data_IF_633100696330
#
_entry.id   IF_633100696330
#
_cell.length_a   1.000
_cell.length_b   1.000
_cell.length_c   1.000
_cell.angle_alpha   90.00
_cell.angle_beta   90.00
_cell.angle_gamma   90.00
#
_symmetry.space_group_name_H-M   'P 1'
#
loop_
_entity.id
_entity.type
_entity.pdbx_description
1 polymer ?
#
# COMPACT_ATOMS: atom_id res chain seq x y z
N UNK A 1 -16.01 -16.64 2.15
CA UNK A 1 -16.60 -15.57 2.57
C UNK A 1 -15.12 -14.61 3.32
N UNK A 2 -14.91 -13.47 2.83
CA UNK A 2 -13.91 -12.81 3.42
C UNK A 2 -14.14 -11.16 4.20
N UNK A 3 -13.69 -10.92 5.55
CA UNK A 3 -14.09 -9.62 6.55
C UNK A 3 -13.62 -8.87 5.46
N UNK A 4 -14.70 -7.92 5.62
CA UNK A 4 -14.03 -6.22 4.50
C UNK A 4 -14.66 -5.31 5.62
N UNK A 5 -15.30 -5.38 6.30
CA UNK A 5 -15.31 -3.97 7.80
C UNK A 5 -16.51 -4.01 8.47
N UNK A 6 -16.37 -3.71 9.57
CA UNK A 6 -17.32 -2.93 10.19
C UNK A 6 -17.95 -1.51 10.14
N UNK A 7 -19.80 -1.20 10.00
CA UNK A 7 -20.01 -0.21 10.32
C UNK A 7 -21.02 0.60 11.10
N UNK A 8 -21.70 1.49 11.43
CA UNK A 8 -21.96 1.69 12.66
C UNK A 8 -23.42 2.34 11.63
N UNK A 9 -24.34 2.21 11.93
CA UNK A 9 -25.41 2.74 11.15
C UNK A 9 -26.62 3.35 11.86
N UNK A 10 -27.42 4.94 12.17
CA UNK A 10 -28.33 5.41 12.91
C UNK A 10 -29.60 4.44 12.81
N UNK A 11 -30.44 3.77 12.95
CA UNK A 11 -31.69 3.56 13.00
C UNK A 11 -32.59 4.72 13.17
N UNK A 12 -33.38 5.32 12.43
CA UNK A 12 -34.91 6.09 12.67
C UNK A 12 -35.40 5.39 13.78
N UNK A 13 -35.98 5.17 14.41
CA UNK A 13 -37.44 4.57 15.53
C UNK A 13 -38.21 5.54 15.58
N UNK A 14 -39.52 5.62 14.70
CA UNK A 14 -40.63 5.99 15.29
C UNK A 14 -42.42 5.73 15.69
N UNK A 15 -42.79 6.07 15.97
CA UNK A 15 -44.37 5.56 16.57
C UNK A 15 -45.36 6.05 16.09
N UNK A 16 -46.47 5.14 15.67
CA UNK A 16 -47.41 6.00 15.25
C UNK A 16 -48.85 4.62 15.44
N UNK A 17 -49.36 5.57 16.37
CA UNK A 17 -50.30 4.44 17.36
C UNK A 17 -49.51 3.84 18.38
N UNK A 18 -49.69 2.45 18.62
CA UNK A 18 -49.37 0.86 19.15
C UNK A 18 -48.26 0.63 18.20
N UNK A 19 -47.69 0.97 17.21
CA UNK A 19 -47.02 0.31 16.42
C UNK A 19 -45.68 1.42 16.16
N UNK A 20 -44.29 0.47 16.55
CA UNK A 20 -42.93 1.34 16.04
C UNK A 20 -42.66 0.92 14.67
N UNK A 21 -42.58 2.02 14.25
CA UNK A 21 -41.79 2.03 12.88
C UNK A 21 -39.94 2.18 12.72
N UNK A 22 -39.56 0.77 11.81
CA UNK A 22 -38.12 1.08 11.53
C UNK A 22 -37.70 0.68 10.21
N UNK A 23 -37.48 1.74 9.28
CA UNK A 23 -37.21 1.73 7.75
C UNK A 23 -38.54 1.20 7.03
N UNK A 24 -38.82 0.15 6.85
CA UNK A 24 -40.34 -0.12 6.00
C UNK A 24 -41.02 -1.23 6.81
N UNK A 25 -40.54 -1.58 7.89
CA UNK A 25 -41.59 -2.88 8.64
C UNK A 25 -42.00 -1.96 9.86
N UNK A 26 -43.24 -2.26 10.38
CA UNK A 26 -43.73 -2.47 11.53
C UNK A 26 -44.01 -3.38 13.05
N UNK A 27 -43.10 -2.53 13.86
CA UNK A 27 -43.21 -4.11 14.82
C UNK A 27 -44.06 -3.32 16.21
N UNK A 28 -44.67 -4.41 16.50
CA UNK A 28 -45.56 -4.35 18.08
C UNK A 28 -44.54 -4.07 19.03
N UNK A 29 -43.60 -4.74 18.73
CA UNK A 29 -42.58 -4.47 20.08
C UNK A 29 -41.31 -3.99 19.70
N UNK A 30 -40.68 -3.55 20.66
CA UNK A 30 -39.29 -3.44 20.27
C UNK A 30 -38.72 -3.87 21.58
N UNK A 31 -36.83 -4.23 21.44
CA UNK A 31 -36.91 -4.74 22.81
C UNK A 31 -35.93 -3.48 23.45
N UNK A 32 -36.64 -3.60 25.24
CA UNK A 32 -36.76 -2.57 26.29
C UNK A 32 -35.09 -2.26 26.26
N UNK A 33 -34.28 -2.25 25.78
CA UNK A 33 -32.52 -1.78 26.11
C UNK A 33 -32.17 -1.42 24.24
N UNK A 34 -33.07 -1.32 23.57
CA UNK A 34 -33.17 -0.57 22.33
C UNK A 34 -33.85 0.62 22.98
N UNK A 35 -34.76 0.85 23.45
CA UNK A 35 -35.73 1.89 23.64
C UNK A 35 -34.82 3.09 24.66
N UNK A 36 -34.69 2.20 25.82
CA UNK A 36 -33.35 3.11 27.24
C UNK A 36 -32.08 3.12 26.83
N UNK A 37 -31.64 2.95 25.16
CA UNK A 37 -30.30 3.50 24.74
C UNK A 37 -31.01 4.42 23.63
N UNK A 38 -31.84 4.90 23.23
CA UNK A 38 -31.99 5.70 22.03
C UNK A 38 -31.61 7.28 22.25
N UNK A 39 -31.03 7.43 21.44
CA UNK A 39 -30.50 8.97 21.14
C UNK A 39 -31.52 9.94 20.96
N UNK A 40 -32.21 10.96 21.62
CA UNK A 40 -33.36 11.50 21.39
C UNK A 40 -32.59 13.06 20.86
N UNK A 41 -32.68 13.52 19.93
CA UNK A 41 -32.26 15.23 19.69
C UNK A 41 -30.81 16.01 19.31
N UNK A 42 -30.19 14.62 19.09
CA UNK A 42 -28.52 14.89 19.34
C UNK A 42 -28.01 15.42 17.94
N UNK A 43 -27.69 16.66 17.67
CA UNK A 43 -26.83 17.05 16.59
C UNK A 43 -26.50 15.76 15.70
N UNK A 44 -26.83 14.88 14.75
CA UNK A 44 -26.20 13.56 14.42
C UNK A 44 -26.19 14.07 12.84
N UNK A 45 -26.25 15.51 12.46
CA UNK A 45 -26.27 15.62 11.21
C UNK A 45 -24.99 15.30 9.78
N UNK A 46 -23.97 15.01 10.61
CA UNK A 46 -23.19 14.04 10.06
C UNK A 46 -23.38 12.55 9.96
N UNK A 47 -23.55 12.17 11.33
CA UNK A 47 -24.16 10.54 10.92
C UNK A 47 -24.92 9.58 9.96
N UNK A 48 -24.50 8.20 9.20
CA UNK A 48 -25.23 7.71 8.10
C UNK A 48 -26.31 7.03 9.16
N UNK A 49 -27.70 7.66 8.46
CA UNK A 49 -29.20 7.34 9.25
C UNK A 49 -29.94 6.47 7.91
N UNK A 50 -30.57 5.58 8.78
CA UNK A 50 -31.32 4.85 7.87
C UNK A 50 -32.53 5.47 8.81
N UNK A 51 -33.61 6.16 7.40
CA UNK A 51 -34.64 6.03 7.70
C UNK A 51 -36.16 5.97 7.38
N UNK A 52 -37.17 6.03 8.64
CA UNK A 52 -38.43 5.16 8.35
C UNK A 52 -39.12 5.88 7.01
N UNK A 53 -39.80 4.61 6.10
CA UNK A 53 -40.74 5.25 5.38
C UNK A 53 -42.10 5.66 5.71
N UNK A 54 -42.50 5.24 6.92
CA UNK A 54 -43.97 6.31 7.03
C UNK A 54 -43.90 7.17 8.01
N UNK A 55 -44.92 7.59 7.72
CA UNK A 55 -44.75 9.19 9.00
C UNK A 55 -45.41 8.83 9.81
N UNK A 56 -44.69 8.98 11.08
CA UNK A 56 -45.27 9.05 12.65
C UNK A 56 -43.88 9.52 13.13
N UNK A 57 -44.08 9.51 14.83
CA UNK A 57 -43.31 10.67 15.34
C UNK A 57 -42.17 10.29 16.01
N UNK A 58 -40.95 10.83 15.41
CA UNK A 58 -39.82 10.63 15.84
C UNK A 58 -39.57 10.26 17.33
N UNK A 59 -39.44 9.04 18.36
CA UNK A 59 -39.12 8.60 19.45
C UNK A 59 -37.69 8.98 19.95
N UNK A 60 -36.47 8.41 18.56
CA UNK A 60 -35.31 8.34 18.88
C UNK A 60 -34.74 7.74 17.78
N UNK A 61 -33.13 7.45 18.11
CA UNK A 61 -32.24 6.57 17.24
C UNK A 61 -31.48 5.81 17.65
N UNK A 62 -31.18 4.37 17.29
CA UNK A 62 -30.29 3.92 17.71
C UNK A 62 -29.24 3.45 16.76
N UNK A 63 -27.59 3.09 17.62
CA UNK A 63 -26.94 2.67 16.61
C UNK A 63 -26.95 1.24 16.57
N UNK A 64 -27.05 0.81 15.32
CA UNK A 64 -26.86 -0.47 15.56
C UNK A 64 -25.20 -1.02 14.26
N UNK A 65 -24.49 -1.51 15.13
CA UNK A 65 -22.87 -2.09 13.94
C UNK A 65 -23.37 -3.43 13.34
N UNK A 66 -23.19 -3.06 12.63
CA UNK A 66 -23.22 -4.28 11.28
C UNK A 66 -21.28 -4.64 10.74
N UNK A 67 -21.45 -5.77 10.89
CA UNK A 67 -20.01 -6.01 9.95
C UNK A 67 -20.64 -6.68 8.78
N UNK A 68 -19.46 -6.38 7.67
CA UNK A 68 -19.58 -6.89 6.17
C UNK A 68 -18.85 -7.55 5.66
N UNK A 69 -19.56 -8.79 5.10
CA UNK A 69 -18.16 -9.67 4.52
C UNK A 69 -19.03 -9.70 2.96
N UNK A 70 -17.41 -9.63 2.30
CA UNK A 70 -17.69 -10.18 0.89
C UNK A 70 -17.98 -11.78 0.50
N UNK A 71 -18.95 -11.64 0.14
CA UNK A 71 -19.14 -13.31 -0.88
C UNK A 71 -18.47 -13.46 -2.18
N UNK A 72 -17.38 -14.03 -2.77
CA UNK A 72 -16.58 -14.14 -3.59
C UNK A 72 -17.77 -14.96 -4.32
N UNK A 73 -18.33 -16.18 -4.14
CA UNK A 73 -19.28 -17.15 -4.45
C UNK A 73 -20.38 -16.66 -5.11
N UNK A 74 -20.82 -15.84 -4.46
CA UNK A 74 -22.54 -15.06 -4.81
C UNK A 74 -22.40 -13.82 -5.65
N UNK A 75 -20.93 -12.93 -5.52
CA UNK A 75 -20.76 -11.93 -5.72
C UNK A 75 -21.59 -10.86 -5.13
N UNK A 76 -21.49 -11.01 -3.69
CA UNK A 76 -22.87 -10.47 -2.94
C UNK A 76 -22.00 -9.99 -1.64
N UNK A 77 -22.74 -9.18 -0.70
CA UNK A 77 -22.29 -8.78 0.69
C UNK A 77 -23.12 -9.31 1.72
N UNK A 78 -22.60 -9.97 2.38
CA UNK A 78 -23.34 -10.37 3.80
C UNK A 78 -23.11 -9.64 4.88
N UNK A 79 -24.38 -9.05 5.60
CA UNK A 79 -24.42 -8.45 6.35
C UNK A 79 -24.63 -9.24 7.84
N UNK A 80 -23.75 -9.26 8.76
CA UNK A 80 -24.36 -9.85 9.69
C UNK A 80 -24.06 -8.72 11.05
N UNK A 81 -24.90 -9.33 11.96
CA UNK A 81 -25.03 -8.55 13.52
C UNK A 81 -25.44 -9.22 14.54
N UNK A 82 -24.78 -8.70 16.15
CA UNK A 82 -24.89 -10.02 17.00
C UNK A 82 -26.11 -10.01 18.00
N UNK A 83 -26.75 -9.13 17.35
CA UNK A 83 -28.51 -9.22 17.98
C UNK A 83 -29.24 -9.55 16.86
N UNK A 84 -30.15 -10.16 17.52
CA UNK A 84 -31.95 -11.17 16.60
C UNK A 84 -32.68 -9.76 16.36
N UNK A 85 -33.22 -8.86 16.73
CA UNK A 85 -33.49 -7.95 16.72
C UNK A 85 -33.40 -6.92 15.22
N UNK A 86 -31.71 -6.70 15.07
CA UNK A 86 -31.06 -6.07 14.43
C UNK A 86 -31.01 -6.31 13.27
N UNK A 87 -31.23 -8.37 13.15
CA UNK A 87 -31.29 -9.37 11.91
C UNK A 87 -31.80 -8.86 11.27
N UNK A 88 -33.78 -8.59 11.27
CA UNK A 88 -34.35 -8.50 10.98
C UNK A 88 -34.34 -6.85 10.22
N UNK A 89 -33.85 -5.99 10.92
CA UNK A 89 -33.59 -4.64 9.96
C UNK A 89 -32.98 -4.72 9.02
N UNK A 90 -31.64 -5.59 9.11
CA UNK A 90 -30.59 -5.58 7.96
C UNK A 90 -31.20 -6.18 6.87
N UNK A 91 -31.80 -7.12 7.25
CA UNK A 91 -32.54 -8.36 5.68
C UNK A 91 -33.84 -7.20 5.24
N UNK A 92 -34.28 -6.02 5.87
CA UNK A 92 -35.48 -5.24 4.95
C UNK A 92 -34.90 -5.46 3.74
N UNK A 93 -35.45 -5.23 2.48
CA UNK A 93 -35.44 -5.17 1.25
C UNK A 93 -34.77 -3.59 0.71
N UNK A 94 -35.48 -2.80 1.94
CA UNK A 94 -34.93 -1.18 1.42
C UNK A 94 -33.80 -1.19 1.97
N UNK A 95 -33.28 -1.69 3.57
CA UNK A 95 -32.08 -1.71 3.86
C UNK A 95 -30.92 -2.51 3.07
N UNK A 96 -31.29 -3.66 2.36
CA UNK A 96 -30.38 -4.08 1.48
C UNK A 96 -29.79 -3.41 0.08
N UNK A 97 -31.24 -2.92 -0.65
CA UNK A 97 -31.25 -2.28 -2.05
C UNK A 97 -30.71 -1.00 -2.29
N UNK A 98 -31.59 -0.08 -1.15
CA UNK A 98 -31.52 1.21 -1.11
C UNK A 98 -30.12 2.22 -0.32
N UNK A 99 -30.51 1.24 0.58
CA UNK A 99 -29.42 1.88 2.34
C UNK A 99 -28.24 1.68 2.30
N UNK A 100 -27.85 0.66 1.82
CA UNK A 100 -26.80 -0.09 1.86
C UNK A 100 -25.28 0.57 1.18
N UNK A 101 -26.04 0.86 -0.21
CA UNK A 101 -24.89 1.46 -0.99
C UNK A 101 -24.61 3.25 -0.82
N UNK A 102 -25.01 3.52 0.12
CA UNK A 102 -24.96 4.33 0.78
C UNK A 102 -24.05 4.25 2.01
N UNK A 103 -24.05 3.40 2.61
CA UNK A 103 -23.16 2.63 3.83
C UNK A 103 -21.96 2.92 3.19
N UNK A 104 -21.33 1.64 1.58
CA UNK A 104 -20.23 2.24 1.04
C UNK A 104 -20.16 3.33 0.87
N UNK A 105 -20.67 3.76 0.39
CA UNK A 105 -20.49 5.73 -0.40
C UNK A 105 -20.16 6.15 0.64
N UNK A 106 -20.48 6.39 1.84
CA UNK A 106 -19.89 6.78 3.12
C UNK A 106 -18.33 6.07 3.13
N UNK A 107 -18.27 4.75 3.36
CA UNK A 107 -16.89 4.70 3.62
C UNK A 107 -15.73 4.60 2.23
N UNK A 108 -16.20 5.15 1.17
CA UNK A 108 -15.19 5.32 0.01
C UNK A 108 -15.10 7.02 -0.37
N UNK A 109 -15.73 7.89 0.26
CA UNK A 109 -15.77 9.22 0.38
C UNK A 109 -14.87 9.72 0.01
N UNK A 110 -13.51 9.09 0.75
CA UNK A 110 -12.40 9.84 1.12
C UNK A 110 -11.17 8.67 0.31
N UNK A 111 -11.80 7.33 -0.30
CA UNK A 111 -10.91 6.47 -1.02
C UNK A 111 -10.27 6.96 -2.34
N UNK A 112 -9.21 6.95 -2.59
CA UNK A 112 -8.74 7.04 -4.11
C UNK A 112 -8.85 5.68 -4.95
N UNK A 113 -9.88 5.70 -6.22
CA UNK A 113 -10.63 4.69 -7.09
C UNK A 113 -9.44 4.50 -7.60
N UNK A 114 -9.08 3.29 -8.78
CA UNK A 114 -8.41 2.65 -9.27
C UNK A 114 -9.33 2.85 -10.63
N UNK A 115 -8.56 2.82 -12.07
CA UNK A 115 -10.08 2.80 -12.93
C UNK A 115 -9.17 1.57 -13.93
N UNK A 116 -8.09 0.16 -12.99
CA UNK A 116 -7.49 -1.01 -13.90
C UNK A 116 -8.45 -2.41 -13.16
N UNK A 117 -9.19 -2.61 -13.89
CA UNK A 117 -9.86 -3.75 -13.63
C UNK A 117 -8.71 -4.67 -12.69
N UNK A 118 -9.63 -5.20 -12.24
CA UNK A 118 -7.83 -6.38 -11.15
C UNK A 118 -9.34 -7.65 -11.06
N UNK A 119 -8.74 -8.58 -11.10
CA UNK A 119 -9.59 -10.32 -11.14
C UNK A 119 -8.92 -10.67 -9.26
N UNK A 120 -10.18 -10.35 -8.73
CA UNK A 120 -9.73 -10.56 -7.08
C UNK A 120 -10.82 -11.79 -6.94
N UNK A 121 -10.62 -12.76 -6.90
CA UNK A 121 -11.91 -13.73 -6.36
C UNK A 121 -11.49 -14.89 -5.76
N UNK A 122 -12.36 -15.81 -5.26
CA UNK A 122 -12.24 -16.94 -3.89
C UNK A 122 -11.01 -17.74 -4.30
N UNK A 123 -10.61 -17.67 -5.30
CA UNK A 123 -9.11 -18.34 -5.23
C UNK A 123 -8.04 -17.29 -4.54
N UNK A 124 -8.24 -16.25 -4.81
CA UNK A 124 -6.89 -15.10 -4.90
C UNK A 124 -7.20 -15.20 -3.47
N UNK A 125 -8.56 -15.08 -2.54
CA UNK A 125 -8.68 -14.89 -1.65
C UNK A 125 -7.70 -16.34 -0.37
N UNK A 126 -8.14 -16.92 -1.06
CA UNK A 126 -7.87 -18.59 -0.30
C UNK A 126 -6.20 -18.66 -0.50
N UNK A 127 -5.76 -18.11 -1.79
CA UNK A 127 -4.23 -18.55 -1.96
C UNK A 127 -3.50 -17.43 -0.77
N UNK A 128 -3.93 -15.96 -1.25
CA UNK A 128 -2.62 -15.14 -0.38
C UNK A 128 -3.42 -14.48 0.93
N UNK A 129 -4.24 -15.42 1.48
CA UNK A 129 -5.10 -14.43 2.82
C UNK A 129 -4.62 -13.42 3.16
N UNK A 130 -5.08 -12.18 2.33
CA UNK A 130 -5.23 -10.96 2.48
C UNK A 130 -5.64 -10.17 3.51
N UNK A 131 -4.66 -9.20 3.93
CA UNK A 131 -5.37 -8.10 4.99
C UNK A 131 -5.96 -7.20 4.12
N UNK A 132 -7.35 -6.48 4.90
CA UNK A 132 -7.84 -4.80 4.60
C UNK A 132 -6.80 -3.95 4.71
N UNK A 133 -6.46 -3.13 4.07
CA UNK A 133 -5.83 -1.85 4.21
C UNK A 133 -5.81 -1.11 3.76
N UNK A 134 -6.11 0.33 4.32
CA UNK A 134 -6.87 1.11 4.65
C UNK A 134 -5.97 2.33 3.87
N UNK A 135 -6.72 3.15 2.63
CA UNK A 135 -5.53 4.66 1.71
C UNK A 135 -4.40 4.18 1.50
N UNK A 136 -4.07 2.85 0.13
CA UNK A 136 -3.44 2.38 -0.22
C UNK A 136 -2.39 3.24 -1.16
N UNK A 137 -3.28 3.95 -2.25
CA UNK A 137 -3.29 5.33 -3.02
C UNK A 137 -2.84 6.26 -1.94
N UNK A 138 -2.53 6.42 -0.64
CA UNK A 138 -1.76 7.49 0.00
C UNK A 138 -1.25 7.18 0.84
N UNK A 139 -0.65 5.86 0.70
CA UNK A 139 0.57 5.29 1.42
C UNK A 139 1.66 6.29 1.16
N UNK A 140 2.40 7.53 2.32
CA UNK A 140 3.21 8.26 2.47
C UNK A 140 4.39 7.68 1.91
N UNK A 141 5.08 7.07 1.78
CA UNK A 141 6.41 6.51 1.44
C UNK A 141 6.20 5.35 0.70
N UNK A 142 6.71 5.74 -0.72
CA UNK A 142 6.92 4.08 -1.08
C UNK A 142 8.60 3.96 -1.63
N UNK A 143 9.60 3.81 -0.78
CA UNK A 143 10.69 3.48 -1.08
C UNK A 143 11.31 2.45 -1.59
N UNK A 144 11.42 1.77 -2.96
CA UNK A 144 11.89 0.81 -3.32
C UNK A 144 10.51 -0.31 -3.60
N UNK A 145 9.48 0.47 -4.05
CA UNK A 145 8.21 0.03 -4.41
C UNK A 145 8.32 -0.49 -5.87
N UNK A 146 7.93 -1.31 -6.31
CA UNK A 146 7.45 -1.29 -7.92
C UNK A 146 5.90 -0.71 -7.57
N UNK A 147 5.81 -0.13 -8.46
CA UNK A 147 4.97 0.91 -8.82
C UNK A 147 4.15 0.29 -10.43
N UNK A 148 2.91 -0.56 -10.26
CA UNK A 148 2.07 -0.82 -11.24
C UNK A 148 1.18 -0.11 -11.54
N UNK A 149 0.75 0.78 -11.47
CA UNK A 149 -0.21 2.29 -12.03
C UNK A 149 -0.03 3.28 -12.20
N UNK A 150 -0.48 3.95 -13.51
CA UNK A 150 -0.20 5.34 -13.19
C UNK A 150 -0.93 6.28 -12.28
N UNK A 151 0.39 6.70 -11.16
CA UNK A 151 -0.14 7.40 -10.09
C UNK A 151 1.42 8.63 -10.21
N UNK A 152 0.10 10.00 -9.56
CA UNK A 152 1.24 10.80 -9.60
C UNK A 152 2.34 10.84 -8.31
N UNK A 153 3.66 10.62 -8.74
CA UNK A 153 4.73 10.21 -7.98
C UNK A 153 5.01 11.94 -6.68
N UNK A 154 4.25 13.16 -7.67
CA UNK A 154 4.95 14.20 -6.82
C UNK A 154 4.27 14.32 -5.50
N UNK A 155 3.53 13.36 -4.76
CA UNK A 155 2.68 13.22 -3.67
C UNK A 155 3.22 12.35 -2.82
N UNK A 156 4.53 11.46 -2.97
CA UNK A 156 4.92 10.73 -2.76
C UNK A 156 6.40 10.48 -2.18
N UNK A 157 6.80 10.08 -1.26
CA UNK A 157 8.32 10.33 -0.41
C UNK A 157 9.34 9.02 -0.91
N UNK A 158 10.16 8.91 -2.09
CA UNK A 158 10.87 7.67 -1.98
C UNK A 158 12.56 8.29 -2.19
N UNK A 159 12.85 7.39 -2.39
CA UNK A 159 14.99 7.64 -2.88
C UNK A 159 14.72 7.20 -4.29
N UNK A 160 14.18 5.17 -3.86
CA UNK A 160 14.30 4.70 -5.34
C UNK A 160 13.07 4.58 -5.94
N UNK A 161 12.78 4.13 -6.78
CA UNK A 161 11.12 3.46 -7.39
C UNK A 161 11.54 2.96 -8.36
N UNK A 162 10.83 1.67 -8.45
CA UNK A 162 10.72 0.75 -10.01
C UNK A 162 9.47 1.52 -10.32
N UNK A 163 9.19 1.84 -11.46
CA UNK A 163 7.87 2.17 -12.38
C UNK A 163 7.95 1.20 -13.70
N UNK A 164 6.39 0.49 -13.63
CA UNK A 164 6.46 -0.31 -15.12
C UNK A 164 5.99 0.76 -16.13
N UNK A 165 7.03 0.17 -17.58
CA UNK A 165 6.84 1.01 -18.44
C UNK A 165 6.90 0.33 -19.63
N UNK A 166 6.98 0.60 -21.11
CA UNK A 166 6.89 -0.54 -22.11
C UNK A 166 8.25 -0.81 -22.39
N UNK A 167 9.55 -0.02 -22.08
CA UNK A 167 10.65 0.20 -22.14
C UNK A 167 11.64 0.36 -21.24
N UNK A 168 13.18 -0.34 -20.70
CA UNK A 168 14.16 0.06 -19.46
C UNK A 168 14.62 1.82 -19.80
N UNK A 169 14.64 2.49 -18.98
CA UNK A 169 14.92 3.86 -18.88
C UNK A 169 15.61 3.98 -17.69
N UNK A 170 15.85 5.26 -17.24
CA UNK A 170 16.66 5.26 -15.66
C UNK A 170 16.54 7.01 -15.89
N UNK A 171 16.24 7.31 -14.44
CA UNK A 171 15.54 8.78 -14.42
C UNK A 171 15.91 9.43 -13.06
N UNK A 172 16.69 10.45 -13.11
CA UNK A 172 17.03 11.38 -11.57
C UNK A 172 16.61 11.90 -11.73
N UNK A 173 15.26 12.86 -10.66
CA UNK A 173 14.53 13.85 -10.68
C UNK A 173 15.30 14.99 -10.12
N UNK A 174 14.88 16.26 -10.11
CA UNK A 174 15.41 17.67 -9.67
C UNK A 174 15.79 17.17 -7.92
N UNK A 175 14.64 16.61 -7.49
CA UNK A 175 14.45 16.11 -5.86
C UNK A 175 15.69 14.88 -5.24
N UNK A 176 16.58 14.69 -6.79
CA UNK A 176 17.53 13.54 -6.52
C UNK A 176 16.94 12.30 -6.00
N UNK A 177 15.73 12.11 -6.66
CA UNK A 177 15.02 10.47 -6.56
C UNK A 177 15.16 9.88 -7.98
N UNK A 178 15.44 8.72 -7.69
CA UNK A 178 15.84 7.82 -8.64
C UNK A 178 14.50 6.98 -9.24
N UNK A 179 14.27 6.70 -10.77
CA UNK A 179 13.17 6.43 -10.86
C UNK A 179 13.70 5.17 -12.24
N UNK A 180 13.66 3.93 -11.73
CA UNK A 180 14.17 3.01 -12.74
C UNK A 180 12.64 2.59 -13.77
N UNK A 181 12.68 2.88 -14.92
CA UNK A 181 11.48 2.25 -15.75
C UNK A 181 11.92 0.79 -16.45
N UNK A 182 10.90 0.01 -16.01
CA UNK A 182 11.00 -1.65 -16.34
C UNK A 182 9.99 -2.16 -17.44
N UNK A 183 10.43 -2.42 -18.41
CA UNK A 183 9.75 -3.18 -19.42
C UNK A 183 8.78 -4.79 -18.49
N UNK A 184 7.48 -4.20 -18.59
CA UNK A 184 6.28 -5.43 -17.90
C UNK A 184 6.93 -7.18 -18.25
N UNK A 185 6.77 -7.06 -19.78
CA UNK A 185 7.52 -8.60 -20.40
C UNK A 185 9.08 -8.69 -19.78
N UNK A 186 10.03 -7.88 -18.91
CA UNK A 186 10.86 -8.37 -18.58
C UNK A 186 10.53 -9.20 -17.23
N UNK A 187 9.20 -8.82 -16.86
CA UNK A 187 9.26 -9.47 -15.12
C UNK A 187 8.36 -10.44 -15.59
N UNK A 188 9.11 -11.71 -15.74
CA UNK A 188 8.37 -12.90 -16.31
C UNK A 188 8.19 -13.92 -15.53
N UNK A 189 8.73 -14.17 -14.08
CA UNK A 189 8.37 -14.39 -12.99
C UNK A 189 7.43 -14.08 -11.71
N UNK A 190 7.07 -13.49 -12.13
CA UNK A 190 5.32 -12.83 -11.33
C UNK A 190 4.48 -13.10 -11.99
N UNK A 191 3.30 -13.81 -11.94
CA UNK A 191 2.26 -13.61 -12.85
C UNK A 191 0.99 -13.21 -12.18
N UNK A 192 0.38 -12.73 -10.70
CA UNK A 192 0.03 -11.94 -10.47
C UNK A 192 -0.18 -10.44 -10.49
N UNK A 193 1.50 -10.11 -11.18
CA UNK A 193 2.21 -8.72 -10.85
C UNK A 193 0.82 -7.95 -12.02
N UNK A 194 -0.04 -7.90 -12.25
CA UNK A 194 -1.15 -7.34 -12.90
C UNK A 194 -2.26 -6.97 -12.36
N UNK A 195 -2.37 -7.53 -10.81
CA UNK A 195 -3.34 -6.84 -9.98
C UNK A 195 -2.46 -6.40 -8.90
N UNK A 196 -1.31 -6.24 -8.64
CA UNK A 196 -0.72 -5.10 -8.13
C UNK A 196 -0.48 -3.82 -8.29
N UNK A 197 -1.06 -2.99 -7.01
CA UNK A 197 -1.12 -1.13 -7.15
C UNK A 197 0.58 -1.38 -6.98
N UNK A 198 1.31 -1.70 -5.51
CA UNK A 198 3.11 -1.59 -4.80
C UNK A 198 3.08 -2.80 -5.23
N UNK A 199 4.35 -3.20 -5.12
CA UNK A 199 5.21 -4.00 -4.36
C UNK A 199 6.19 -3.54 -3.90
N UNK A 200 5.89 -3.58 -2.46
CA UNK A 200 7.23 -3.08 -1.13
C UNK A 200 8.16 -4.55 -1.45
N UNK A 201 9.42 -4.37 -1.94
CA UNK A 201 10.33 -4.89 -2.26
C UNK A 201 10.94 -4.97 -0.81
N UNK A 202 11.16 -4.32 0.53
CA UNK A 202 12.06 -4.67 1.25
C UNK A 202 10.66 -5.34 2.88
N UNK A 203 9.60 -5.04 2.45
CA UNK A 203 8.56 -5.86 3.57
C UNK A 203 8.29 -6.37 2.86
N UNK A 204 8.24 -7.18 1.84
CA UNK A 204 7.62 -8.82 1.27
C UNK A 204 6.22 -8.47 0.73
N UNK A 205 5.60 -7.53 0.73
CA UNK A 205 4.40 -7.06 0.48
C UNK A 205 3.58 -6.49 -1.45
N UNK A 206 2.38 -6.67 -0.93
CA UNK A 206 1.71 -6.64 -2.50
C UNK A 206 0.61 -6.03 -1.85
N UNK A 207 0.31 -4.77 -2.53
CA UNK A 207 -0.55 -3.71 -2.54
C UNK A 207 -1.90 -3.55 -3.37
N UNK A 208 -2.70 -4.45 -2.97
CA UNK A 208 -4.03 -3.94 -4.15
C UNK A 208 -5.21 -2.85 -3.88
N UNK A 209 -5.33 -2.02 -4.69
CA UNK A 209 -6.55 -1.51 -4.69
C UNK A 209 -7.28 -1.84 -6.10
N UNK A 210 -8.77 -2.44 -5.89
CA UNK A 210 -9.42 -2.67 -6.72
C UNK A 210 -10.93 -2.14 -6.29
N UNK A 211 -11.85 -2.24 -7.56
CA UNK A 211 -12.87 -2.04 -7.23
C UNK A 211 -14.15 -3.42 -8.15
N UNK A 212 -14.58 -3.93 -6.91
CA UNK A 212 -15.49 -4.91 -7.30
C UNK A 212 -17.15 -3.90 -8.16
N UNK A 213 -17.20 -4.57 -9.03
CA UNK A 213 -18.36 -4.42 -9.31
C UNK A 213 -19.60 -5.07 -9.06
N UNK A 214 -19.92 -5.82 -8.74
CA UNK A 214 -21.28 -6.76 -7.43
C UNK A 214 -22.22 -5.79 -8.09
N UNK A 215 -23.44 -6.05 -7.15
CA UNK A 215 -24.60 -5.73 -6.88
C UNK A 215 -24.45 -4.41 -6.65
N UNK A 216 -23.27 -4.16 -5.43
CA UNK A 216 -22.93 -2.92 -5.05
C UNK A 216 -21.29 -2.78 -5.64
N UNK A 217 -21.19 -1.10 -5.76
CA UNK A 217 -19.75 -0.92 -6.01
C UNK A 217 -18.99 -0.69 -4.70
N UNK A 218 -17.90 -1.61 -4.27
CA UNK A 218 -17.33 -1.90 -3.64
C UNK A 218 -15.56 -1.71 -4.06
N UNK A 219 -15.06 -0.51 -3.43
CA UNK A 219 -13.76 -0.18 -3.04
C UNK A 219 -12.99 -1.02 -2.19
N UNK A 220 -11.67 -1.91 -2.64
CA UNK A 220 -12.19 -3.32 -1.90
C UNK A 220 -9.87 -3.05 -1.88
N UNK A 221 -9.30 -2.50 -1.05
CA UNK A 221 -7.72 -2.22 -0.69
C UNK A 221 -7.38 -2.96 0.03
N UNK A 222 -6.54 -4.03 -0.30
CA UNK A 222 -6.03 -5.20 0.42
C UNK A 222 -4.58 -5.16 0.72
N UNK A 223 -3.91 -6.00 1.50
CA UNK A 223 -2.53 -5.89 1.25
C UNK A 223 -2.21 -7.24 1.30
N UNK A 224 -0.68 -8.22 1.35
CA UNK A 224 -0.71 -9.76 1.44
C UNK A 224 1.08 -9.58 1.71
N UNK A 225 1.53 -10.85 2.10
CA UNK A 225 2.96 -10.90 2.01
C UNK A 225 2.68 -12.10 0.91
N UNK A 226 4.02 -11.69 -0.34
CA UNK A 226 4.34 -12.75 -1.29
C UNK A 226 5.96 -12.79 -0.90
N UNK A 227 6.64 -13.83 -0.44
CA UNK A 227 7.56 -13.70 0.02
C UNK A 227 9.01 -14.25 -1.37
N UNK A 228 8.16 -15.29 -1.38
CA UNK A 228 8.76 -15.70 -2.99
C UNK A 228 8.73 -15.67 -4.36
N UNK A 229 7.08 -14.68 -4.54
CA UNK A 229 7.35 -13.93 -5.50
C UNK A 229 8.43 -12.68 -6.15
N UNK A 230 8.45 -11.96 -4.84
CA UNK A 230 9.14 -11.01 -4.69
C UNK A 230 10.64 -11.18 -4.98
N UNK A 231 10.90 -12.12 -4.80
CA UNK A 231 12.31 -12.69 -4.43
C UNK A 231 12.83 -12.99 -6.28
N UNK A 232 11.89 -13.66 -6.63
CA UNK A 232 11.50 -14.12 -8.15
C UNK A 232 12.10 -12.56 -8.81
N UNK A 233 11.08 -11.34 -8.45
CA UNK A 233 11.04 -10.32 -8.85
C UNK A 233 12.43 -9.65 -9.01
N UNK A 234 12.94 -9.78 -7.83
CA UNK A 234 14.41 -8.69 -7.36
C UNK A 234 15.17 -9.23 -8.39
N UNK A 235 15.03 -11.02 -8.44
CA UNK A 235 16.42 -11.31 -9.15
C UNK A 235 16.21 -11.23 -11.03
N UNK A 236 15.06 -10.98 -11.35
CA UNK A 236 14.82 -10.46 -12.58
C UNK A 236 15.38 -9.10 -12.35
N UNK A 237 14.98 -8.13 -11.87
CA UNK A 237 15.15 -6.93 -11.72
C UNK A 237 16.98 -6.92 -11.97
N UNK A 238 17.61 -7.31 -11.14
CA UNK A 238 18.86 -7.75 -11.18
C UNK A 238 19.42 -8.21 -12.16
N UNK A 239 18.98 -8.98 -12.74
CA UNK A 239 19.76 -9.20 -14.39
C UNK A 239 19.12 -7.95 -15.00
N UNK A 240 18.34 -7.49 -15.56
CA UNK A 240 17.93 -6.73 -16.57
C UNK A 240 19.02 -5.07 -15.99
N UNK A 241 19.27 -4.99 -14.53
CA UNK A 241 20.40 -4.27 -14.02
C UNK A 241 21.05 -4.16 -15.39
N UNK A 242 21.81 -5.65 -15.02
CA UNK A 242 23.21 -6.49 -15.29
C UNK A 242 23.31 -6.22 -16.89
N UNK A 243 22.19 -5.98 -17.57
CA UNK A 243 22.12 -6.11 -19.04
C UNK A 243 21.93 -4.68 -19.70
N UNK A 244 21.60 -3.92 -18.53
CA UNK A 244 21.37 -2.32 -18.98
C UNK A 244 22.25 -0.96 -18.39
N UNK A 245 23.03 -1.83 -17.81
CA UNK A 245 24.12 -0.27 -17.15
C UNK A 245 25.20 -1.28 -16.95
N UNK A 246 26.12 -0.18 -18.31
CA UNK A 246 28.00 -0.65 -17.94
C UNK A 246 28.21 -0.11 -17.13
N UNK A 247 28.41 1.39 -16.68
CA UNK A 247 28.47 1.90 -15.31
C UNK A 247 27.83 2.03 -14.43
N UNK A 248 28.50 1.90 -13.34
CA UNK A 248 28.06 2.02 -11.90
C UNK A 248 26.72 1.19 -11.26
N UNK A 249 26.85 -0.24 -12.01
CA UNK A 249 26.11 -0.95 -11.91
C UNK A 249 25.91 -1.78 -10.42
N UNK A 250 26.72 -1.90 -9.69
CA UNK A 250 26.95 -2.01 -8.70
C UNK A 250 26.41 -1.01 -7.50
N UNK A 251 26.52 0.17 -7.63
CA UNK A 251 25.55 1.16 -6.99
C UNK A 251 23.73 1.07 -7.38
N UNK A 252 23.83 0.83 -8.48
CA UNK A 252 22.12 0.78 -8.93
C UNK A 252 22.02 -0.95 -7.93
N UNK A 253 22.66 -2.08 -7.96
CA UNK A 253 22.30 -3.00 -7.66
C UNK A 253 21.87 -2.57 -6.13
N UNK A 254 22.88 -2.12 -5.49
CA UNK A 254 22.90 -1.83 -3.74
C UNK A 254 21.88 -1.10 -3.94
N UNK A 255 21.36 0.19 -4.35
CA UNK A 255 20.07 0.70 -4.32
C UNK A 255 19.10 -0.13 -4.59
N UNK A 256 18.55 -0.68 -5.29
CA UNK A 256 17.58 -1.94 -5.30
C UNK A 256 17.55 -2.53 -4.05
N UNK A 257 18.34 -3.53 -3.54
CA UNK A 257 18.84 -4.80 -2.85
C UNK A 257 18.79 -4.23 -1.34
N UNK A 258 19.60 -3.37 -1.15
CA UNK A 258 20.35 -2.54 0.04
C UNK A 258 21.29 -3.86 0.98
N UNK A 259 21.53 -4.94 -0.16
CA UNK A 259 22.98 -5.58 0.32
C UNK A 259 24.31 -5.59 -0.21
N UNK A 260 24.83 -5.38 1.09
CA UNK A 260 26.16 -4.63 1.33
C UNK A 260 27.11 -5.11 0.44
N UNK A 261 27.07 -6.25 -0.13
CA UNK A 261 27.77 -7.02 -1.07
C UNK A 261 27.71 -6.09 -2.38
N UNK A 262 26.93 -5.69 -2.91
CA UNK A 262 27.28 -4.77 -3.75
C UNK A 262 28.19 -3.80 -3.51
N UNK A 263 28.01 -2.95 -2.60
CA UNK A 263 29.05 -1.71 -1.90
C UNK A 263 30.52 -2.37 -1.56
N UNK A 264 30.66 -3.64 -1.47
CA UNK A 264 32.01 -4.46 -1.29
C UNK A 264 32.50 -4.40 -2.97
N UNK A 265 31.68 -5.23 -4.29
CA UNK A 265 32.14 -5.53 -5.17
C UNK A 265 32.30 -4.12 -5.83
N UNK A 266 31.37 -2.90 -5.49
CA UNK A 266 31.96 -1.67 -6.22
C UNK A 266 32.83 -1.37 -5.61
N UNK A 267 33.46 -1.06 -4.59
CA UNK A 267 34.94 -0.94 -3.89
C UNK A 267 36.32 -1.64 -4.79
N UNK A 268 35.58 -2.80 -4.77
CA UNK A 268 37.26 -3.44 -5.17
C UNK A 268 37.30 -3.48 -6.80
N UNK A 269 36.28 -3.91 -7.43
CA UNK A 269 35.94 -3.11 -8.74
C UNK A 269 36.96 -1.84 -9.32
N UNK A 270 36.53 -0.90 -8.47
CA UNK A 270 37.61 0.36 -8.85
C UNK A 270 38.81 0.35 -7.87
N UNK A 271 38.80 -0.54 -6.51
CA UNK A 271 40.62 -0.20 -6.20
C UNK A 271 41.53 -1.43 -6.15
N UNK A 272 41.06 -2.08 -6.92
CA UNK A 272 41.68 -3.47 -7.33
C UNK A 272 42.78 -2.88 -8.61
N UNK A 273 42.19 -2.33 -9.55
CA UNK A 273 43.04 -2.03 -10.77
C UNK A 273 43.34 -0.44 -10.48
N UNK A 274 43.51 0.65 -9.73
CA UNK A 274 43.73 2.05 -9.65
C UNK A 274 44.39 2.17 -8.49
N UNK A 275 45.48 3.35 -8.59
CA UNK A 275 45.64 3.87 -7.05
C UNK A 275 44.58 4.35 -6.52
N UNK A 276 45.20 4.49 -5.21
CA UNK A 276 43.67 4.97 -4.10
C UNK A 276 43.55 5.99 -4.61
N UNK A 277 44.00 7.17 -4.78
CA UNK A 277 43.65 8.71 -4.64
C UNK A 277 42.81 8.54 -5.89
N UNK A 278 43.39 7.71 -6.96
CA UNK A 278 42.47 7.97 -8.23
C UNK A 278 41.14 6.74 -7.84
N UNK A 279 40.94 5.73 -7.63
CA UNK A 279 39.62 5.10 -6.55
C UNK A 279 38.83 6.10 -5.93
N UNK A 280 39.47 7.35 -5.25
CA UNK A 280 38.64 8.27 -4.70
C UNK A 280 38.13 8.96 -5.79
N UNK A 281 38.62 9.33 -6.78
CA UNK A 281 38.22 10.04 -7.65
C UNK A 281 37.41 9.61 -8.28
N UNK A 282 37.46 8.43 -8.76
CA UNK A 282 36.28 8.17 -9.62
C UNK A 282 35.18 7.59 -9.26
N UNK A 283 35.28 7.07 -7.39
CA UNK A 283 33.72 7.11 -6.67
C UNK A 283 33.30 8.02 -5.91
N UNK A 284 33.77 9.14 -6.57
CA UNK A 284 33.21 10.51 -6.02
C UNK A 284 32.60 10.86 -7.68
N UNK A 285 32.91 10.89 -8.43
CA UNK A 285 32.77 11.48 -9.82
C UNK A 285 31.39 10.17 -10.24
N UNK A 286 31.68 9.14 -9.91
CA UNK A 286 30.44 7.84 -9.60
C UNK A 286 29.08 8.08 -8.65
N UNK A 287 29.25 8.76 -7.68
CA UNK A 287 28.22 9.12 -6.91
C UNK A 287 27.59 10.74 -6.95
N UNK A 288 28.38 11.30 -7.41
CA UNK A 288 28.16 12.90 -8.30
C UNK A 288 27.16 12.35 -9.79
N UNK A 289 27.12 11.07 -9.97
CA UNK A 289 26.58 11.08 -11.54
C UNK A 289 25.19 10.78 -10.82
N UNK A 290 25.37 9.49 -9.58
CA UNK A 290 23.98 9.50 -9.32
C UNK A 290 23.37 10.11 -7.98
N UNK A 291 23.75 11.19 -7.95
CA UNK A 291 23.33 12.64 -6.86
C UNK A 291 22.99 11.80 -5.25
N UNK A 292 23.87 10.64 -4.99
CA UNK A 292 23.97 9.90 -3.94
C UNK A 292 25.33 10.10 -3.50
N UNK A 293 25.18 10.49 -1.69
CA UNK A 293 26.22 9.94 -1.05
C UNK A 293 26.54 8.92 -0.48
N UNK A 294 27.20 7.71 -0.95
CA UNK A 294 27.69 6.61 -0.94
C UNK A 294 28.90 6.57 0.16
N UNK A 295 29.50 7.55 0.42
CA UNK A 295 30.71 7.76 1.21
C UNK A 295 30.31 7.44 2.36
N UNK A 296 28.83 8.61 2.48
CA UNK A 296 28.43 8.83 3.95
C UNK A 296 27.66 7.36 4.44
N UNK A 297 27.01 6.42 3.41
CA UNK A 297 26.60 5.06 3.77
C UNK A 297 27.98 4.24 4.12
N UNK A 298 29.16 4.64 3.88
CA UNK A 298 30.09 3.53 3.10
C UNK A 298 30.85 3.73 4.75
N UNK A 299 31.20 4.63 5.20
CA UNK A 299 31.62 5.07 6.64
C UNK A 299 30.57 5.42 7.75
N UNK A 300 29.47 4.44 7.60
CA UNK A 300 28.88 3.95 8.51
C UNK A 300 28.96 2.25 8.94
N UNK A 301 29.93 2.05 7.71
CA UNK A 301 30.19 0.35 8.16
C UNK A 301 31.70 0.19 8.40
N UNK A 302 31.99 -0.54 9.72
CA UNK A 302 33.25 -0.35 10.14
C UNK A 302 34.17 -1.38 8.98
N UNK A 303 33.14 -2.25 8.23
CA UNK A 303 33.15 -3.15 7.32
C UNK A 303 34.13 -2.77 5.90
N UNK A 304 33.07 -1.94 5.55
CA UNK A 304 33.61 -1.18 4.89
C UNK A 304 34.88 -0.11 4.67
N UNK A 305 34.64 0.63 5.63
CA UNK A 305 35.65 1.33 6.43
C UNK A 305 36.93 0.48 6.59
N UNK A 306 37.18 -0.68 7.19
CA UNK A 306 38.26 -1.56 7.07
C UNK A 306 38.55 -2.36 5.83
N UNK A 307 37.55 -2.25 4.43
CA UNK A 307 38.16 -2.64 3.10
C UNK A 307 38.70 -1.37 2.78
N UNK A 308 38.13 -0.43 2.43
CA UNK A 308 39.11 0.93 1.94
C UNK A 308 40.41 1.30 2.90
N UNK A 309 40.21 1.28 4.00
CA UNK A 309 41.80 1.09 4.82
C UNK A 309 42.65 0.09 3.83
N UNK A 310 42.79 -1.33 3.58
CA UNK A 310 43.43 -1.97 3.04
C UNK A 310 44.10 -1.94 1.63
N UNK A 311 43.59 -0.97 1.43
CA UNK A 311 44.09 -0.27 -0.05
C UNK A 311 45.39 1.07 0.20
N UNK A 312 45.01 1.38 1.53
CA UNK A 312 45.92 2.50 1.96
C UNK A 312 47.51 2.31 2.20
N UNK A 313 48.52 2.56 0.87
CA UNK A 313 49.93 2.14 0.50
C UNK A 313 51.06 2.92 1.10
N UNK A 314 50.68 4.47 1.15
CA UNK A 314 51.62 5.56 1.77
C UNK A 314 50.54 6.23 2.39
N UNK A 315 51.69 7.61 2.86
CA UNK A 315 51.38 8.47 4.12
C UNK A 315 50.55 9.67 3.43
N UNK A 316 50.74 9.71 1.71
CA UNK A 316 49.58 10.51 1.26
C UNK A 316 48.34 10.25 1.06
N UNK A 317 48.10 8.67 0.46
CA UNK A 317 46.63 8.01 0.61
C UNK A 317 46.12 7.96 2.33
N UNK A 318 46.68 8.08 2.95
CA UNK A 318 46.31 8.53 4.70
C UNK A 318 46.11 9.33 4.89
N UNK A 319 46.14 10.43 4.45
CA UNK A 319 45.80 11.39 4.54
C UNK A 319 44.62 12.10 4.01
N UNK A 320 44.63 11.61 2.51
CA UNK A 320 43.28 11.32 1.62
C UNK A 320 42.16 10.80 1.74
N UNK A 321 42.18 9.74 2.85
CA UNK A 321 41.39 8.82 3.36
C UNK A 321 41.07 9.69 4.58
N UNK A 322 41.75 10.17 5.93
CA UNK A 322 41.37 11.07 7.17
C UNK A 322 40.79 12.34 6.24
N UNK A 323 41.08 12.66 5.17
CA UNK A 323 40.16 13.92 4.59
C UNK A 323 38.51 13.54 4.13
N UNK A 324 38.53 12.77 3.86
CA UNK A 324 36.83 12.29 3.26
C UNK A 324 36.72 11.75 4.09
N UNK A 325 36.87 10.88 5.33
CA UNK A 325 36.47 9.94 6.28
C UNK A 325 36.44 10.93 7.05
N UNK A 326 36.50 11.97 7.39
CA UNK A 326 36.43 13.38 8.17
C UNK A 326 35.05 14.03 7.54
N UNK A 327 34.99 14.54 6.49
CA UNK A 327 33.90 15.13 5.64
C UNK A 327 32.95 14.38 6.05
N UNK A 328 32.57 13.12 5.85
CA UNK A 328 31.77 12.49 5.24
C UNK A 328 30.85 11.47 6.55
N UNK A 329 31.97 11.14 7.81
CA UNK A 329 31.27 10.42 8.78
C UNK A 329 30.93 11.63 10.28
N UNK A 330 29.85 12.18 9.77
CA UNK A 330 29.38 13.41 10.88
C UNK A 330 27.44 12.57 10.83
#
# INVERSE_FOLDING_TARGET
>A
MFYYDQNSVLIEIRKKDNLYIIGDQQFDQIPMYVLNSMYTLANWNRALKYFSKEVGDIIGYYMLKLDIYLDFENKDLILLTKQMFFKKIINQNRFKDEFFQKVLDHKHRHRLITNKNKIIDDKFIDKYSPNNYSDILRIASINRFIVNEDINLDKYRFKDLIVISDKFDFKITNKNQRIYYISKNDLTNYNEFENATFIDLLNYKVYINAVLNWKNKIVLEIEYDDLNNIDLIKTDIINIFKNNFDTNLNWHLYNLTFDNKYLVDGIKKVFDVNSFTESIQILDNSFKELKLNYFAIIFKDDNLINLIRNYIKTDEDLDKFNEIFTRYNY
#
